data_IF_175055750193
#
_entry.id   IF_175055750193
#
_cell.length_a   1.000
_cell.length_b   1.000
_cell.length_c   1.000
_cell.angle_alpha   90.00
_cell.angle_beta   90.00
_cell.angle_gamma   90.00
#
_symmetry.space_group_name_H-M   'P 1'
#
loop_
_entity.id
_entity.type
_entity.pdbx_description
1 polymer ?
#
# COMPACT_ATOMS: atom_id res chain seq x y z
N UNK A 1 -13.05 -2.45 14.65
CA UNK A 1 -12.50 -0.91 13.86
C UNK A 1 -11.44 -0.95 14.33
N UNK A 2 -10.02 -1.14 13.28
CA UNK A 2 -8.51 -0.53 12.85
C UNK A 2 -8.65 0.55 13.39
N UNK A 3 -7.51 1.52 13.20
CA UNK A 3 -7.47 2.82 13.26
C UNK A 3 -7.69 3.71 11.99
N UNK A 4 -6.83 3.11 10.77
CA UNK A 4 -7.14 3.12 9.57
C UNK A 4 -8.89 3.04 9.17
N UNK A 5 -9.17 2.08 10.19
CA UNK A 5 -10.69 1.57 9.16
C UNK A 5 -11.79 2.90 9.50
N UNK A 6 -11.08 3.36 11.00
CA UNK A 6 -11.63 4.39 11.97
C UNK A 6 -11.55 5.82 11.37
N UNK A 7 -10.30 6.00 10.31
CA UNK A 7 -9.74 7.35 9.63
C UNK A 7 -10.60 7.19 8.43
N UNK A 8 -10.81 5.97 7.55
CA UNK A 8 -11.56 5.75 5.95
C UNK A 8 -12.82 6.12 6.53
N UNK A 9 -13.92 5.21 7.65
CA UNK A 9 -15.10 5.49 7.33
C UNK A 9 -15.29 6.96 7.91
N UNK A 10 -14.46 8.13 8.82
CA UNK A 10 -15.02 9.57 9.08
C UNK A 10 -14.51 10.38 7.64
N UNK A 11 -13.47 9.98 7.11
CA UNK A 11 -12.77 10.91 6.29
C UNK A 11 -12.62 10.61 4.78
N UNK A 12 -12.88 9.11 4.57
CA UNK A 12 -12.28 8.48 3.20
C UNK A 12 -13.68 8.02 2.65
N UNK A 13 -15.16 8.47 3.28
CA UNK A 13 -16.04 7.56 3.00
C UNK A 13 -16.22 6.03 2.81
N UNK A 14 -15.46 5.57 3.37
CA UNK A 14 -15.92 3.43 3.62
C UNK A 14 -16.99 3.30 4.61
N UNK A 15 -17.99 2.76 4.05
CA UNK A 15 -19.65 2.39 4.73
C UNK A 15 -19.26 1.69 5.94
N UNK A 16 -20.32 1.90 6.96
CA UNK A 16 -20.48 1.28 7.74
C UNK A 16 -21.93 1.24 8.36
N UNK A 17 -21.85 0.30 9.29
CA UNK A 17 -23.14 -0.35 9.90
C UNK A 17 -23.56 0.74 11.43
N UNK A 18 -22.10 1.07 11.66
CA UNK A 18 -21.87 1.98 13.36
C UNK A 18 -22.65 3.46 12.88
N UNK A 19 -23.00 4.35 14.16
CA UNK A 19 -23.11 5.48 13.71
C UNK A 19 -21.95 6.70 13.80
N UNK A 20 -21.86 7.55 12.98
CA UNK A 20 -21.12 8.88 13.10
C UNK A 20 -20.71 9.07 14.81
N UNK A 21 -22.14 8.91 15.02
CA UNK A 21 -21.35 9.30 16.71
C UNK A 21 -20.56 8.27 17.65
N UNK A 22 -20.85 6.92 17.21
CA UNK A 22 -20.05 6.39 17.85
C UNK A 22 -18.44 5.88 17.25
N UNK A 23 -18.91 6.40 15.83
CA UNK A 23 -17.24 6.20 15.16
C UNK A 23 -16.61 7.35 15.57
N UNK A 24 -16.88 8.65 15.63
CA UNK A 24 -16.51 9.57 16.49
C UNK A 24 -16.05 9.41 17.68
N UNK A 25 -16.95 9.19 18.74
CA UNK A 25 -16.12 8.94 20.06
C UNK A 25 -15.31 8.02 19.69
N UNK A 26 -15.34 6.71 19.56
CA UNK A 26 -14.24 5.77 19.26
C UNK A 26 -12.82 6.37 18.75
N UNK A 27 -13.14 7.78 17.85
CA UNK A 27 -11.87 8.27 17.23
C UNK A 27 -10.84 8.96 18.30
N UNK A 28 -12.22 9.69 18.95
CA UNK A 28 -11.74 10.57 20.16
C UNK A 28 -10.94 9.71 21.40
N UNK A 29 -11.46 8.44 21.64
CA UNK A 29 -11.18 7.38 23.04
C UNK A 29 -9.48 7.55 22.21
N UNK A 30 -9.33 7.06 21.25
CA UNK A 30 -7.79 6.66 20.98
C UNK A 30 -7.20 7.69 20.55
N UNK A 31 -7.53 8.80 20.78
CA UNK A 31 -6.56 10.08 20.56
C UNK A 31 -5.92 10.28 18.93
N UNK A 32 -6.93 9.95 18.09
CA UNK A 32 -6.36 9.62 16.67
C UNK A 32 -6.68 11.21 16.02
N UNK A 33 -5.87 11.56 15.13
CA UNK A 33 -6.22 13.01 14.54
C UNK A 33 -6.17 13.06 12.36
N UNK A 34 -7.06 13.84 12.15
CA UNK A 34 -6.90 13.55 11.10
C UNK A 34 -5.95 13.96 10.04
N UNK A 35 -4.56 14.66 10.66
CA UNK A 35 -3.23 14.25 10.37
C UNK A 35 -2.39 13.17 10.02
N UNK A 36 -2.67 12.46 11.40
CA UNK A 36 -1.91 10.82 11.92
C UNK A 36 -3.49 10.11 10.71
N UNK A 37 -4.20 10.10 10.22
CA UNK A 37 -5.30 9.81 8.98
C UNK A 37 -4.09 9.97 7.73
N UNK A 38 -3.91 10.66 7.63
CA UNK A 38 -3.01 11.41 6.04
C UNK A 38 -2.10 10.45 6.06
N UNK A 39 -1.03 10.81 7.56
CA UNK A 39 0.19 11.23 7.54
C UNK A 39 0.47 8.85 7.34
N UNK A 40 -0.33 8.28 7.93
CA UNK A 40 -0.18 6.98 7.83
C UNK A 40 -1.16 6.57 6.50
N UNK A 41 -2.09 7.08 6.14
CA UNK A 41 -2.34 6.60 4.26
C UNK A 41 -1.52 6.86 3.49
N UNK A 42 -0.55 7.86 3.42
CA UNK A 42 0.48 8.35 2.82
C UNK A 42 1.81 7.45 2.75
N UNK A 43 2.06 6.66 3.98
CA UNK A 43 3.13 5.66 4.05
C UNK A 43 2.59 4.48 3.46
N UNK A 44 1.66 3.98 3.10
CA UNK A 44 0.88 3.20 2.52
C UNK A 44 0.71 3.12 0.88
N UNK A 45 0.61 4.63 0.59
CA UNK A 45 0.92 4.47 -0.65
C UNK A 45 2.80 4.13 -0.98
N UNK A 46 3.33 5.62 -0.18
CA UNK A 46 4.74 5.72 -0.60
C UNK A 46 5.14 3.90 -0.61
N UNK A 47 4.86 3.07 0.30
CA UNK A 47 5.19 1.64 0.43
C UNK A 47 5.04 0.70 -0.50
N UNK A 48 3.72 1.07 -1.21
CA UNK A 48 3.05 0.18 -1.92
C UNK A 48 3.99 1.04 -3.47
N UNK A 49 4.25 1.88 -3.80
CA UNK A 49 4.75 2.46 -4.59
C UNK A 49 5.55 2.12 -4.64
N UNK A 50 6.98 2.27 -3.69
CA UNK A 50 8.25 2.01 -3.62
C UNK A 50 8.15 -0.25 -3.87
N UNK A 51 7.46 -0.76 -3.63
CA UNK A 51 7.06 -2.12 -3.85
C UNK A 51 6.94 -2.64 -4.98
N UNK A 52 6.08 -1.70 -5.62
CA UNK A 52 5.93 -1.79 -7.11
C UNK A 52 7.03 -1.58 -8.31
N UNK A 53 7.66 -0.67 -7.77
CA UNK A 53 9.29 -0.33 -8.34
C UNK A 53 10.00 -1.37 -8.32
N UNK A 54 10.46 -1.98 -7.12
CA UNK A 54 10.86 -2.80 -7.09
C UNK A 54 10.64 -4.26 -7.51
N UNK A 55 9.71 -4.48 -7.33
CA UNK A 55 9.04 -6.04 -8.09
C UNK A 55 9.36 -5.40 -9.68
N UNK A 56 9.43 -4.46 -10.14
CA UNK A 56 9.86 -4.28 -12.42
C UNK A 56 11.38 -4.26 -11.82
N UNK A 57 12.33 -3.72 -11.26
CA UNK A 57 13.70 -4.21 -11.11
C UNK A 57 13.96 -5.43 -11.32
N UNK A 58 13.69 -6.19 -10.33
CA UNK A 58 13.79 -7.55 -10.37
C UNK A 58 13.18 -8.97 -11.33
N UNK A 59 12.48 -8.35 -11.68
CA UNK A 59 11.56 -8.63 -13.24
C UNK A 59 12.69 -8.16 -14.34
N UNK A 60 13.60 -7.67 -14.19
CA UNK A 60 14.66 -6.96 -15.10
C UNK A 60 15.76 -7.82 -15.62
N UNK A 61 16.10 -8.45 -14.26
CA UNK A 61 17.56 -9.20 -14.10
C UNK A 61 17.29 -10.64 -14.50
N UNK A 62 16.17 -11.19 -14.48
CA UNK A 62 15.49 -12.49 -15.56
C UNK A 62 15.44 -12.51 -17.72
N UNK A 63 15.55 -11.26 -17.57
CA UNK A 63 15.26 -11.71 -19.24
C UNK A 63 16.18 -11.19 -19.56
N UNK A 64 17.52 -10.51 -19.29
CA UNK A 64 18.85 -10.83 -20.22
C UNK A 64 19.82 -11.83 -19.97
N UNK A 65 20.15 -12.97 -19.25
CA UNK A 65 20.28 -14.55 -19.10
C UNK A 65 19.89 -15.34 -20.39
N UNK A 66 18.99 -15.18 -21.07
CA UNK A 66 18.51 -15.98 -22.30
C UNK A 66 19.17 -15.74 -23.63
N UNK A 67 20.13 -15.05 -23.90
CA UNK A 67 20.51 -14.74 -25.26
C UNK A 67 21.88 -14.76 -25.64
N UNK A 68 22.48 -15.60 -25.25
CA UNK A 68 23.86 -16.27 -25.28
C UNK A 68 24.09 -17.54 -25.41
N UNK A 69 23.04 -18.53 -25.86
CA UNK A 69 23.49 -20.04 -26.41
C UNK A 69 24.47 -19.54 -27.55
N UNK A 70 25.63 -20.14 -27.04
CA UNK A 70 26.97 -19.60 -28.38
C UNK A 70 26.47 -21.15 -29.30
N UNK A 71 26.51 -20.79 -31.03
CA UNK A 71 26.57 -21.13 -32.27
C UNK A 71 27.94 -21.96 -32.16
N UNK A 72 27.70 -23.30 -31.70
CA UNK A 72 29.20 -23.76 -31.98
C UNK A 72 29.18 -24.59 -33.60
N UNK A 73 30.29 -24.72 -34.36
CA UNK A 73 30.35 -24.88 -35.79
C UNK A 73 30.34 -26.60 -35.71
N UNK A 74 29.48 -27.43 -36.72
CA UNK A 74 29.92 -28.64 -36.91
C UNK A 74 30.99 -28.86 -37.74
N UNK A 75 31.34 -30.23 -37.12
CA UNK A 75 32.84 -30.74 -37.32
C UNK A 75 33.29 -30.81 -39.02
#
# INVERSE_FOLDING_TARGET
>A
MSNLQLCDTLYYGRSSNQTLAAIGSEFNRRGLSKNWCDTETNKLYFTKTVDWFAGQIEHKEDSEEEASAVVLPAN
#
